data_IF_297510970436
#
_entry.id   IF_297510970436
#
_cell.length_a   1.000
_cell.length_b   1.000
_cell.length_c   1.000
_cell.angle_alpha   90.00
_cell.angle_beta   90.00
_cell.angle_gamma   90.00
#
_symmetry.space_group_name_H-M   'P 1'
#
loop_
_entity.id
_entity.type
_entity.pdbx_description
1 polymer ?
#
# COMPACT_ATOMS: atom_id res chain seq x y z
N UNK A 1 4.85 -19.32 -13.83
CA UNK A 1 5.40 -20.21 -12.85
C UNK A 1 5.68 -21.66 -13.66
N UNK A 2 7.06 -22.39 -13.65
CA UNK A 2 7.38 -23.60 -14.29
C UNK A 2 7.08 -24.53 -13.53
N UNK A 3 6.20 -25.34 -13.90
CA UNK A 3 5.75 -26.40 -13.20
C UNK A 3 7.08 -27.27 -12.72
N UNK A 4 7.57 -27.60 -11.31
CA UNK A 4 8.73 -28.46 -11.31
C UNK A 4 10.10 -27.85 -11.00
N UNK A 5 10.06 -26.92 -10.92
CA UNK A 5 11.23 -25.85 -11.33
C UNK A 5 11.26 -25.35 -9.87
N UNK A 6 12.35 -25.58 -8.71
CA UNK A 6 12.41 -25.33 -7.32
C UNK A 6 13.23 -23.65 -7.39
N UNK A 7 13.56 -23.63 -8.45
CA UNK A 7 14.16 -22.35 -9.01
C UNK A 7 13.92 -21.10 -9.68
N UNK A 8 12.08 -21.41 -9.53
CA UNK A 8 11.65 -20.68 -10.56
C UNK A 8 11.37 -19.46 -9.87
N UNK A 9 11.38 -18.69 -10.58
CA UNK A 9 12.07 -16.57 -10.05
C UNK A 9 10.80 -15.93 -9.17
N UNK A 10 9.66 -16.80 -9.82
CA UNK A 10 8.26 -15.97 -9.19
C UNK A 10 7.79 -17.22 -7.82
N UNK A 11 8.07 -18.49 -8.35
CA UNK A 11 7.93 -19.22 -7.21
C UNK A 11 8.68 -18.55 -5.86
N UNK A 12 10.04 -18.77 -5.70
CA UNK A 12 10.56 -17.98 -5.02
C UNK A 12 10.54 -16.90 -4.12
N UNK A 13 9.85 -15.90 -5.08
CA UNK A 13 8.71 -15.19 -4.40
C UNK A 13 7.59 -15.49 -3.37
N UNK A 14 7.11 -16.42 -3.30
CA UNK A 14 6.31 -17.20 -2.83
C UNK A 14 5.95 -17.94 -1.82
N UNK A 15 7.29 -18.71 -2.40
CA UNK A 15 7.35 -19.89 -1.26
C UNK A 15 8.38 -19.97 -0.03
N UNK A 16 7.45 -20.49 0.83
CA UNK A 16 8.52 -20.17 2.41
C UNK A 16 10.22 -21.05 2.32
N UNK A 17 11.29 -20.02 2.47
CA UNK A 17 12.38 -20.66 2.85
C UNK A 17 12.63 -21.06 4.15
N UNK A 18 13.53 -22.19 4.24
CA UNK A 18 14.45 -22.18 5.54
C UNK A 18 15.21 -20.90 6.05
N UNK A 19 15.72 -20.14 5.10
CA UNK A 19 16.48 -19.19 4.86
C UNK A 19 16.07 -17.97 5.67
N UNK A 20 14.75 -18.03 5.48
CA UNK A 20 14.23 -16.94 5.98
C UNK A 20 14.59 -16.91 8.16
N UNK A 21 14.83 -18.13 8.77
CA UNK A 21 15.03 -18.52 10.13
C UNK A 21 16.26 -17.94 10.21
N UNK A 22 17.30 -17.57 9.38
CA UNK A 22 18.82 -17.26 9.41
C UNK A 22 18.78 -15.75 10.44
N UNK A 23 19.25 -15.78 11.73
CA UNK A 23 19.45 -14.46 12.31
C UNK A 23 20.79 -14.03 11.64
N UNK A 24 20.49 -13.05 11.11
CA UNK A 24 21.89 -11.80 10.56
C UNK A 24 21.65 -10.87 11.85
N UNK A 25 23.27 -10.89 12.32
CA UNK A 25 23.29 -9.20 12.64
C UNK A 25 22.84 -7.87 12.01
N UNK A 26 22.29 -7.11 13.08
CA UNK A 26 21.52 -6.08 12.71
C UNK A 26 20.08 -6.07 11.98
N UNK A 27 19.44 -6.81 12.01
CA UNK A 27 18.11 -8.00 11.54
C UNK A 27 17.51 -6.82 12.60
N UNK A 28 16.23 -6.05 12.14
CA UNK A 28 15.32 -5.05 12.58
C UNK A 28 13.64 -5.32 12.05
N UNK A 29 12.77 -6.08 12.95
CA UNK A 29 11.66 -5.98 12.16
C UNK A 29 10.82 -4.60 12.12
N UNK A 30 11.52 -4.02 12.23
CA UNK A 30 11.19 -2.44 11.78
C UNK A 30 12.28 -1.50 11.25
N UNK A 31 12.72 -1.99 10.08
CA UNK A 31 13.93 -1.33 9.38
C UNK A 31 13.74 -0.14 9.81
N UNK A 32 12.57 0.25 9.02
CA UNK A 32 12.31 1.90 8.83
C UNK A 32 11.15 2.92 9.70
N UNK A 33 11.26 2.19 10.95
CA UNK A 33 10.78 2.75 12.06
C UNK A 33 9.54 3.30 11.82
N UNK A 34 8.81 2.41 10.89
CA UNK A 34 7.27 2.67 10.44
C UNK A 34 5.86 2.21 11.82
N UNK A 35 6.16 1.12 13.06
CA UNK A 35 5.16 1.01 13.90
C UNK A 35 4.67 1.72 14.68
N UNK A 36 5.17 2.92 14.44
CA UNK A 36 4.46 4.33 15.27
C UNK A 36 3.96 5.58 14.65
N UNK A 37 3.04 5.15 14.26
CA UNK A 37 2.15 6.22 13.50
C UNK A 37 1.56 7.43 14.35
N UNK A 38 1.55 8.18 13.50
CA UNK A 38 1.09 10.32 13.81
C UNK A 38 -0.62 9.48 14.13
N UNK A 39 -1.03 9.04 13.62
CA UNK A 39 -2.59 8.68 14.04
C UNK A 39 -2.58 7.10 12.98
N UNK A 40 -3.58 6.11 13.69
CA UNK A 40 -3.97 4.59 13.01
C UNK A 40 -3.61 4.47 11.92
N UNK A 41 -2.59 3.80 11.76
CA UNK A 41 -2.80 3.76 9.84
C UNK A 41 -2.17 4.74 9.11
N UNK A 42 -1.88 5.69 9.38
CA UNK A 42 -0.99 7.08 9.00
C UNK A 42 0.53 7.64 9.39
N UNK A 43 1.38 7.12 8.01
CA UNK A 43 2.84 7.53 8.79
C UNK A 43 3.35 9.03 7.72
N UNK A 44 3.69 9.41 8.67
CA UNK A 44 4.25 11.23 8.14
C UNK A 44 5.39 11.29 8.25
N UNK A 45 6.41 11.05 7.68
CA UNK A 45 7.76 11.23 7.57
C UNK A 45 8.15 12.21 6.75
N UNK A 46 8.14 12.56 5.60
CA UNK A 46 8.20 13.85 5.15
C UNK A 46 7.61 14.90 4.83
N UNK A 47 8.02 15.96 4.76
CA UNK A 47 7.01 17.13 5.56
C UNK A 47 5.61 17.39 4.32
N UNK A 48 5.86 17.39 3.09
CA UNK A 48 5.06 17.14 2.13
C UNK A 48 3.54 16.27 1.97
N UNK A 49 4.01 14.95 2.30
CA UNK A 49 3.50 13.55 2.06
C UNK A 49 3.05 12.72 3.03
N UNK A 50 2.33 12.47 3.44
CA UNK A 50 1.82 11.10 4.27
C UNK A 50 1.32 10.14 3.78
N UNK A 51 1.65 8.81 4.17
CA UNK A 51 1.03 7.35 4.02
C UNK A 51 0.14 6.73 4.12
N UNK A 52 -0.84 6.43 3.99
CA UNK A 52 -2.00 5.50 3.99
C UNK A 52 -2.12 4.33 4.39
N UNK A 53 -2.31 3.34 4.87
CA UNK A 53 -2.23 1.89 4.98
C UNK A 53 -3.73 1.97 4.67
N UNK A 54 -4.01 1.71 3.76
CA UNK A 54 -5.79 1.01 3.00
C UNK A 54 -6.20 -0.44 3.73
N UNK A 55 -5.27 -0.79 3.27
CA UNK A 55 -5.39 -2.44 3.50
C UNK A 55 -4.58 -3.17 3.96
N UNK A 56 -4.48 -3.87 5.05
CA UNK A 56 -3.33 -4.76 5.49
C UNK A 56 -3.10 -6.23 4.86
N UNK A 57 -4.37 -6.63 3.92
CA UNK A 57 -3.71 -7.72 3.05
C UNK A 57 -3.68 -7.44 1.95
N UNK A 58 -2.52 -8.28 1.52
CA UNK A 58 -1.88 -8.87 0.45
C UNK A 58 -2.48 -10.24 -0.50
N UNK A 59 -2.62 -10.00 -1.99
CA UNK A 59 -2.82 -11.26 -2.63
C UNK A 59 -2.10 -12.13 -2.80
N UNK A 60 -0.56 -11.70 -2.25
CA UNK A 60 0.49 -12.74 -2.25
C UNK A 60 0.98 -12.16 -1.21
N UNK A 61 2.09 -12.72 -0.16
CA UNK A 61 2.71 -12.70 0.67
C UNK A 61 4.08 -12.41 0.32
N UNK A 62 4.52 -11.55 -0.31
CA UNK A 62 5.92 -11.82 -0.61
C UNK A 62 6.75 -12.22 0.16
N UNK A 63 7.73 -13.02 0.36
CA UNK A 63 9.04 -13.74 1.27
C UNK A 63 10.10 -12.82 1.59
N UNK A 64 9.99 -11.57 0.48
CA UNK A 64 10.75 -10.39 1.34
C UNK A 64 10.43 -9.44 1.40
N UNK A 65 8.45 -9.26 1.94
CA UNK A 65 7.89 -8.06 2.34
C UNK A 65 8.62 -7.36 3.55
N UNK A 66 9.31 -6.18 3.59
CA UNK A 66 9.98 -5.19 4.92
C UNK A 66 9.29 -5.16 5.74
N UNK A 67 7.17 -5.20 5.44
CA UNK A 67 6.50 -4.90 6.26
C UNK A 67 5.47 -6.03 7.24
N UNK A 68 6.69 -7.17 6.82
CA UNK A 68 6.30 -8.59 7.25
C UNK A 68 5.30 -8.73 8.50
N UNK A 69 6.44 -7.78 9.66
CA UNK A 69 6.07 -7.45 10.74
C UNK A 69 5.25 -6.47 11.50
N UNK A 70 4.68 -5.63 10.16
CA UNK A 70 3.94 -4.41 10.63
C UNK A 70 2.55 -4.74 11.71
N UNK A 71 2.38 -4.32 12.41
CA UNK A 71 0.89 -4.66 13.53
C UNK A 71 -0.09 -4.14 12.95
N UNK A 72 -0.41 -4.55 11.32
CA UNK A 72 -1.78 -4.62 11.15
C UNK A 72 -2.93 -5.20 11.58
N UNK A 73 -3.35 -5.27 12.66
CA UNK A 73 -4.21 -5.32 13.60
C UNK A 73 -4.74 -3.98 14.68
N UNK A 74 -3.72 -2.94 14.94
CA UNK A 74 -3.48 -1.72 15.58
C UNK A 74 -3.73 -0.96 14.47
N UNK A 75 -3.80 -1.14 13.08
CA UNK A 75 -3.46 -0.05 12.34
C UNK A 75 -4.45 -0.54 10.77
N UNK A 76 -5.72 -1.07 11.60
CA UNK A 76 -6.90 -1.64 10.31
C UNK A 76 -7.30 -0.33 9.07
N UNK A 77 -7.30 -1.28 8.05
CA UNK A 77 -7.72 -0.18 7.03
C UNK A 77 -9.58 -0.80 7.30
N UNK A 78 -10.16 0.47 7.54
CA UNK A 78 -11.37 0.71 8.10
C UNK A 78 -11.95 2.20 8.21
N UNK A 79 -13.19 2.51 7.91
CA UNK A 79 -13.73 3.78 7.64
C UNK A 79 -13.30 4.39 8.68
N UNK A 80 -13.27 3.62 10.27
CA UNK A 80 -12.95 4.99 11.50
C UNK A 80 -11.78 5.51 10.82
N UNK A 81 -10.69 4.46 11.32
CA UNK A 81 -9.07 4.93 10.93
C UNK A 81 -8.99 6.10 9.84
N UNK A 82 -9.43 5.86 8.64
CA UNK A 82 -8.94 6.30 7.62
C UNK A 82 -10.09 7.80 8.03
N UNK A 83 -10.98 8.32 8.29
CA UNK A 83 -11.69 9.65 9.00
C UNK A 83 -10.70 10.37 9.89
N UNK A 84 -10.32 9.48 10.58
CA UNK A 84 -9.01 10.19 11.26
C UNK A 84 -7.87 10.48 10.78
N UNK A 85 -7.45 9.37 10.04
CA UNK A 85 -6.17 10.04 9.04
C UNK A 85 -6.05 11.21 7.98
N UNK A 86 -7.71 10.88 7.43
CA UNK A 86 -8.17 12.25 6.92
C UNK A 86 -8.03 13.56 7.24
N UNK A 87 -8.64 13.54 8.51
CA UNK A 87 -8.71 14.77 9.39
C UNK A 87 -7.92 15.78 9.92
N UNK A 88 -6.37 14.62 10.13
CA UNK A 88 -5.32 14.82 10.39
C UNK A 88 -4.72 15.39 9.37
N UNK A 89 -4.93 14.61 7.93
CA UNK A 89 -4.39 15.25 7.01
C UNK A 89 -4.99 16.76 6.22
N UNK A 90 -6.41 17.20 6.66
CA UNK A 90 -6.92 18.24 6.34
C UNK A 90 -6.32 19.37 7.43
N UNK A 91 -5.51 18.77 8.50
CA UNK A 91 -5.24 19.97 9.55
C UNK A 91 -3.90 20.33 9.37
N UNK A 92 -3.22 19.26 8.29
CA UNK A 92 -1.50 20.01 7.96
C UNK A 92 -1.58 20.32 6.26
N UNK A 93 -1.82 21.44 6.16
CA UNK A 93 -2.04 22.11 4.78
C UNK A 93 -0.32 21.93 4.00
N UNK A 94 0.48 21.76 4.71
CA UNK A 94 2.16 21.36 4.28
C UNK A 94 2.14 20.22 3.19
N UNK A 95 0.94 19.02 3.56
CA UNK A 95 0.92 17.82 2.80
C UNK A 95 0.46 18.00 1.33
N UNK A 96 0.94 18.15 0.48
CA UNK A 96 0.56 17.75 -1.06
C UNK A 96 0.42 16.43 -1.63
N UNK A 97 1.24 15.74 -1.04
CA UNK A 97 0.67 14.35 -1.70
C UNK A 97 -0.01 13.31 -0.98
N UNK A 98 -0.58 12.47 -1.08
CA UNK A 98 -1.12 11.31 -0.08
C UNK A 98 -0.54 10.36 -0.66
N UNK A 99 -0.04 8.67 -0.12
CA UNK A 99 0.48 7.99 -1.10
C UNK A 99 -0.50 6.77 0.32
N UNK A 100 -1.55 6.16 -1.20
CA UNK A 100 -1.78 4.78 -0.64
C UNK A 100 -1.27 3.43 -0.73
N UNK A 101 -1.02 2.84 0.90
CA UNK A 101 -0.22 1.57 0.96
C UNK A 101 -1.24 0.27 1.83
N UNK A 102 0.09 -0.21 2.42
CA UNK A 102 -0.53 -0.81 3.69
C UNK A 102 0.28 -2.67 3.00
N UNK A 103 -0.77 -3.52 3.28
CA UNK A 103 -0.24 -4.80 2.23
C UNK A 103 -0.37 -4.34 1.40
N UNK A 104 -1.47 -4.45 0.34
CA UNK A 104 -2.07 -3.58 -0.85
C UNK A 104 -3.49 -2.72 -1.01
N UNK A 105 -3.06 -1.37 -1.05
CA UNK A 105 -4.24 -1.01 -0.99
C UNK A 105 -5.53 -1.35 -2.12
N UNK A 106 -4.93 -1.64 -3.49
CA UNK A 106 -5.84 -2.15 -4.37
C UNK A 106 -6.95 -3.30 -4.17
N UNK A 107 -6.33 -3.86 -2.59
CA UNK A 107 -6.98 -4.84 -1.96
C UNK A 107 -8.54 -4.41 -1.45
N UNK A 108 -8.79 -2.81 -1.49
CA UNK A 108 -9.75 -2.23 -0.94
C UNK A 108 -11.03 -2.48 -2.80
N UNK A 109 -12.26 -2.77 -1.93
CA UNK A 109 -13.40 -2.52 -2.55
C UNK A 109 -13.32 -1.32 -3.05
N UNK A 110 -13.88 -1.40 -4.52
CA UNK A 110 -14.27 -0.43 -5.32
C UNK A 110 -15.48 1.32 -4.83
N UNK A 111 -15.85 1.00 -3.82
CA UNK A 111 -17.03 1.88 -3.12
C UNK A 111 -16.04 2.23 -1.79
N UNK A 112 -14.92 1.56 -1.50
CA UNK A 112 -14.42 2.16 -0.27
C UNK A 112 -12.97 2.95 -0.99
N UNK A 113 -12.36 2.99 -1.88
CA UNK A 113 -11.36 3.37 -2.78
C UNK A 113 -12.07 4.65 -3.20
N UNK A 114 -13.42 4.64 -3.79
CA UNK A 114 -14.49 5.72 -4.47
C UNK A 114 -14.46 6.81 -2.93
N UNK A 115 -14.99 6.21 -2.16
CA UNK A 115 -15.35 7.04 -0.95
C UNK A 115 -13.66 7.41 -0.23
N UNK A 116 -12.42 6.92 -0.56
CA UNK A 116 -11.24 7.49 0.05
C UNK A 116 -10.72 8.66 -0.86
N UNK A 117 -10.56 8.30 -2.30
CA UNK A 117 -10.96 9.16 -3.28
C UNK A 117 -11.39 10.76 -3.20
N UNK A 118 -12.70 10.44 -3.05
CA UNK A 118 -14.25 11.88 -2.83
C UNK A 118 -13.44 12.65 -1.60
N UNK A 119 -13.14 11.83 -0.70
CA UNK A 119 -12.57 12.52 0.86
C UNK A 119 -11.42 13.41 0.18
N UNK A 120 -9.95 13.21 -0.32
CA UNK A 120 -9.13 13.17 -0.47
C UNK A 120 -9.02 14.51 -1.68
N UNK A 121 -9.93 14.69 -2.33
CA UNK A 121 -10.27 15.47 -3.34
C UNK A 121 -11.19 16.73 -3.10
N UNK A 122 -11.90 16.72 -1.49
CA UNK A 122 -12.20 17.52 -0.91
C UNK A 122 -11.36 18.35 0.30
N UNK A 123 -9.97 18.02 0.08
CA UNK A 123 -8.67 18.58 0.82
C UNK A 123 -8.66 19.84 0.10
N UNK A 124 -8.24 21.00 0.01
CA UNK A 124 -7.41 21.86 -1.15
C UNK A 124 -6.19 21.44 -0.97
N UNK A 125 -5.64 21.61 -0.61
CA UNK A 125 -4.16 21.30 -0.85
C UNK A 125 -3.89 20.57 -1.04
N UNK A 126 -4.41 19.10 -1.18
CA UNK A 126 -3.62 17.63 -1.41
C UNK A 126 -4.10 18.11 -3.23
N UNK A 127 -3.02 17.53 -4.03
CA UNK A 127 -2.73 17.34 -5.13
C UNK A 127 -2.86 16.43 -6.08
N UNK A 128 -1.64 15.50 -5.77
CA UNK A 128 -1.29 14.20 -5.75
C UNK A 128 -1.55 12.55 -4.96
N UNK A 129 -2.33 11.98 -5.74
CA UNK A 129 -2.15 10.49 -4.95
C UNK A 129 -1.81 9.47 -5.69
N UNK A 130 -0.48 9.25 -4.79
CA UNK A 130 0.50 7.95 -4.92
C UNK A 130 -0.21 6.29 -4.55
N UNK A 131 -0.63 5.43 -5.69
CA UNK A 131 -1.20 4.23 -5.37
C UNK A 131 0.39 3.54 -5.61
N UNK A 132 0.78 2.36 -4.31
CA UNK A 132 1.75 1.63 -4.48
C UNK A 132 1.11 0.44 -4.37
N UNK A 133 1.02 -0.55 -5.13
CA UNK A 133 0.40 -1.30 -5.73
C UNK A 133 0.95 -3.10 -6.18
N UNK A 134 0.77 -3.98 -5.65
CA UNK A 134 1.43 -4.84 -6.68
C UNK A 134 0.24 -5.96 -7.17
N UNK A 135 -0.94 -5.62 -6.83
CA UNK A 135 -1.98 -6.18 -7.32
C UNK A 135 -1.78 -6.53 -8.78
N UNK A 136 -1.56 -5.40 -9.53
CA UNK A 136 -1.96 -5.59 -10.78
C UNK A 136 -1.32 -6.72 -11.67
N UNK A 137 -0.29 -6.38 -11.14
CA UNK A 137 0.87 -7.84 -11.15
C UNK A 137 0.46 -9.45 -10.72
N UNK A 138 -0.26 -9.75 -9.77
CA UNK A 138 -0.61 -10.95 -9.94
C UNK A 138 -2.11 -11.49 -9.98
N UNK A 139 -3.22 -10.62 -10.11
CA UNK A 139 -4.32 -10.19 -10.19
C UNK A 139 -4.57 -8.67 -11.44
N UNK A 140 -4.01 -8.92 -12.38
CA UNK A 140 -4.39 -7.73 -13.62
C UNK A 140 -5.80 -7.57 -13.51
N UNK A 141 -6.94 -8.05 -13.64
CA UNK A 141 -7.76 -7.90 -13.59
C UNK A 141 -8.77 -7.33 -12.62
N UNK A 142 -8.22 -7.15 -11.68
CA UNK A 142 -8.08 -5.68 -10.41
C UNK A 142 -8.48 -4.62 -10.82
N UNK A 143 -7.96 -4.34 -12.44
CA UNK A 143 -7.77 -2.88 -12.96
C UNK A 143 -8.56 -3.48 -13.92
N UNK A 144 -10.01 -2.80 -13.51
CA UNK A 144 -11.37 -2.74 -14.35
C UNK A 144 -11.91 -1.44 -14.68
N UNK A 145 -12.54 -1.36 -16.19
CA UNK A 145 -13.31 -0.20 -16.51
C UNK A 145 -13.36 1.10 -15.80
N UNK A 146 -14.18 0.37 -14.85
CA UNK A 146 -14.92 1.38 -13.68
C UNK A 146 -13.65 1.78 -12.44
N UNK A 147 -13.08 1.13 -12.31
CA UNK A 147 -11.91 1.53 -11.84
C UNK A 147 -10.95 2.89 -12.51
N UNK A 148 -10.88 2.17 -13.84
CA UNK A 148 -9.85 3.52 -14.79
C UNK A 148 -10.85 4.49 -15.14
N UNK A 149 -12.10 4.56 -15.17
CA UNK A 149 -13.29 5.64 -15.17
C UNK A 149 -13.08 6.41 -13.83
N UNK A 150 -13.26 5.93 -12.95
CA UNK A 150 -12.71 6.55 -11.63
C UNK A 150 -11.94 7.68 -11.33
N UNK A 151 -10.90 7.10 -11.69
CA UNK A 151 -9.91 7.37 -11.57
C UNK A 151 -9.70 8.45 -12.95
N UNK A 152 -9.67 8.65 -13.73
CA UNK A 152 -9.70 9.65 -14.95
C UNK A 152 -10.69 10.69 -14.78
N UNK A 153 -11.47 10.61 -13.40
CA UNK A 153 -12.76 11.48 -13.16
C UNK A 153 -11.83 12.43 -12.16
N UNK A 154 -11.00 12.11 -11.33
CA UNK A 154 -10.41 12.07 -10.38
C UNK A 154 -9.86 14.05 -10.09
N UNK A 155 -9.83 14.73 -9.46
CA UNK A 155 -8.67 16.06 -9.45
C UNK A 155 -7.38 15.94 -9.22
N UNK A 156 -7.37 14.86 -8.48
CA UNK A 156 -6.04 14.41 -8.06
C UNK A 156 -5.02 14.10 -9.57
N UNK A 157 -3.64 14.61 -9.28
CA UNK A 157 -2.74 13.66 -10.41
C UNK A 157 -2.72 12.32 -9.50
N UNK A 158 -3.31 11.13 -10.11
CA UNK A 158 -3.00 9.67 -9.70
C UNK A 158 -1.56 9.47 -10.05
N UNK A 159 -1.03 8.18 -9.79
CA UNK A 159 0.10 7.67 -9.89
C UNK A 159 0.19 6.75 -9.30
N UNK A 160 0.19 5.82 -10.36
CA UNK A 160 0.27 3.90 -9.40
C UNK A 160 1.50 3.90 -10.49
N UNK A 161 2.23 3.51 -8.76
CA UNK A 161 3.37 2.70 -8.60
C UNK A 161 3.19 0.87 -8.31
N UNK A 162 4.16 0.24 -9.21
CA UNK A 162 3.98 -1.11 -9.79
C UNK A 162 5.02 -1.63 -8.95
N UNK A 163 4.91 -2.86 -8.14
CA UNK A 163 6.26 -3.76 -7.99
C UNK A 163 6.26 -4.87 -8.79
N UNK A 164 7.64 -4.76 -9.36
CA UNK A 164 7.99 -5.54 -10.60
C UNK A 164 9.52 -6.05 -10.23
N UNK A 165 9.51 -7.58 -9.74
CA UNK A 165 10.86 -8.18 -9.44
C UNK A 165 11.43 -8.86 -11.09
N UNK A 166 10.35 -9.06 -11.98
CA UNK A 166 11.02 -10.11 -12.52
C UNK A 166 10.21 -9.53 -13.81
N UNK A 167 11.30 -10.58 -14.88
CA UNK A 167 10.48 -10.20 -16.50
C UNK A 167 9.68 -11.19 -16.93
N UNK A 168 8.88 -12.19 -15.50
CA UNK A 168 8.27 -13.16 -16.11
C UNK A 168 6.83 -13.06 -15.15
N UNK A 169 6.90 -11.99 -14.59
CA UNK A 169 5.56 -11.26 -14.18
C UNK A 169 4.74 -10.67 -15.30
#
# INVERSE_FOLDING_TARGET
MEKGNPDDPLLRQVLTSQDEFVVAPGFSTDPLEEQHSVVPGLLHKYHNRALLLVKGGCAVNCRYCFRRHFPYAENQGNKRNWQTALEYVAAHPELDEMIFSGGDPLMAKDHELDWLLTQLEAIPHIKRLRIHSRLPIVIPARITDALVERFSHSTLQILLVNHINHANE
#
